data_IF_166314777618
#
_entry.id   IF_166314777618
#
_cell.length_a   1.000
_cell.length_b   1.000
_cell.length_c   1.000
_cell.angle_alpha   90.00
_cell.angle_beta   90.00
_cell.angle_gamma   90.00
#
_symmetry.space_group_name_H-M   'P 1'
#
loop_
_entity.id
_entity.type
_entity.pdbx_description
1 polymer ?
#
# COMPACT_ATOMS: atom_id res chain seq x y z
N UNK A 1 11.42 10.35 -6.42
CA UNK A 1 10.27 9.80 -6.63
C UNK A 1 8.63 10.13 -6.47
N UNK A 2 7.93 9.72 -7.47
CA UNK A 2 6.60 10.61 -7.73
C UNK A 2 5.60 10.35 -7.25
N UNK A 3 4.20 10.56 -6.28
CA UNK A 3 3.55 9.60 -5.78
C UNK A 3 2.32 9.64 -7.15
N UNK A 4 1.31 8.42 -7.00
CA UNK A 4 0.38 8.53 -7.87
C UNK A 4 -0.67 9.89 -7.12
N UNK A 5 -1.42 10.41 -8.05
CA UNK A 5 -2.97 10.98 -7.43
C UNK A 5 -3.97 9.59 -7.15
N UNK A 6 -4.87 10.39 -6.80
CA UNK A 6 -5.80 9.19 -6.10
C UNK A 6 -6.85 9.00 -8.04
N UNK A 7 -6.79 9.77 -8.86
CA UNK A 7 -7.30 9.22 -10.66
C UNK A 7 -5.83 8.10 -10.77
N UNK A 8 -4.91 8.70 -10.71
CA UNK A 8 -4.12 7.74 -11.36
C UNK A 8 -4.17 5.98 -10.40
N UNK A 9 -4.28 6.56 -8.62
CA UNK A 9 -4.48 4.91 -8.02
C UNK A 9 -5.80 4.32 -8.33
N UNK A 10 -6.90 4.63 -9.06
CA UNK A 10 -7.91 4.10 -9.12
C UNK A 10 -8.14 3.62 -10.58
N UNK A 11 -7.16 4.50 -11.70
CA UNK A 11 -6.92 3.73 -12.82
C UNK A 11 -6.08 1.96 -12.69
N UNK A 12 -4.88 2.26 -11.68
CA UNK A 12 -4.37 1.28 -11.77
C UNK A 12 -5.02 0.37 -11.19
N UNK A 13 -5.91 0.34 -10.31
CA UNK A 13 -6.76 -0.72 -9.82
C UNK A 13 -7.64 -1.02 -10.77
N UNK A 14 -8.30 0.04 -11.25
CA UNK A 14 -9.50 -0.86 -12.26
C UNK A 14 -8.67 -1.62 -13.75
N UNK A 15 -7.30 -1.50 -14.16
CA UNK A 15 -6.52 -2.33 -14.71
C UNK A 15 -6.73 -3.57 -14.48
N UNK A 16 -6.04 -3.44 -12.77
CA UNK A 16 -5.40 -4.46 -11.69
C UNK A 16 -6.59 -5.78 -11.38
N UNK A 17 -8.30 -5.18 -11.49
CA UNK A 17 -9.26 -5.81 -11.62
C UNK A 17 -9.50 -7.07 -12.65
N UNK A 18 -8.34 -7.03 -13.36
CA UNK A 18 -8.81 -8.33 -14.51
C UNK A 18 -7.95 -9.16 -13.99
N UNK A 19 -7.54 -9.21 -12.89
CA UNK A 19 -7.10 -10.71 -12.16
C UNK A 19 -6.60 -10.28 -11.04
N UNK A 20 -7.79 -11.38 -10.14
CA UNK A 20 -8.02 -11.27 -8.98
C UNK A 20 -6.57 -11.23 -7.85
N UNK A 21 -5.55 -11.62 -8.45
CA UNK A 21 -3.82 -12.02 -7.55
C UNK A 21 -3.81 -10.64 -7.67
N UNK A 22 -3.33 -10.32 -8.64
CA UNK A 22 -3.09 -8.84 -9.36
C UNK A 22 -3.31 -7.65 -8.21
N UNK A 23 -4.73 -7.58 -8.57
CA UNK A 23 -5.40 -6.36 -7.78
C UNK A 23 -5.58 -6.97 -6.25
N UNK A 24 -5.08 -7.73 -5.69
CA UNK A 24 -4.91 -7.95 -4.07
C UNK A 24 -3.47 -7.57 -4.27
N UNK A 25 -2.32 -7.54 -4.78
CA UNK A 25 -1.13 -7.30 -4.68
C UNK A 25 -1.11 -5.97 -4.82
N UNK A 26 -1.50 -5.72 -5.24
CA UNK A 26 -1.61 -3.99 -5.77
C UNK A 26 -2.33 -3.40 -4.47
N UNK A 27 -3.34 -3.57 -3.87
CA UNK A 27 -3.98 -3.13 -3.05
C UNK A 27 -3.13 -2.98 -1.88
N UNK A 28 -2.75 -4.07 -1.31
CA UNK A 28 -2.29 -4.47 -0.39
C UNK A 28 -0.86 -3.41 -0.25
N UNK A 29 0.10 -3.19 -1.18
CA UNK A 29 0.96 -2.51 -1.98
C UNK A 29 0.96 -1.20 -1.62
N UNK A 30 -0.40 -0.73 -2.00
CA UNK A 30 -1.09 0.85 -1.57
C UNK A 30 -1.57 1.28 -0.07
N UNK A 31 -2.82 0.61 0.25
CA UNK A 31 -3.10 1.00 1.92
C UNK A 31 -1.78 0.67 2.40
N UNK A 32 -1.41 -0.41 2.85
CA UNK A 32 -0.68 -1.01 4.28
C UNK A 32 0.89 -0.49 3.45
N UNK A 33 1.18 0.28 3.08
CA UNK A 33 3.03 0.44 2.15
C UNK A 33 3.28 -0.26 2.16
N UNK A 34 2.69 -1.61 1.63
CA UNK A 34 4.09 -3.10 1.56
C UNK A 34 4.87 -3.10 0.46
N UNK A 35 6.48 -3.43 0.94
CA UNK A 35 7.09 -4.05 -0.23
C UNK A 35 6.78 -4.83 -1.16
N UNK A 36 7.32 -5.48 -2.45
CA UNK A 36 7.21 -6.20 -2.97
C UNK A 36 7.51 -6.96 -2.35
N UNK A 37 8.82 -6.87 -2.00
CA UNK A 37 9.34 -8.37 -0.74
C UNK A 37 8.70 -8.59 0.73
N UNK A 38 7.99 -7.51 0.56
CA UNK A 38 6.89 -8.02 1.96
C UNK A 38 5.77 -8.84 1.48
N UNK A 39 5.35 -8.63 0.44
CA UNK A 39 4.11 -8.80 -0.07
C UNK A 39 4.21 -10.28 -0.89
N UNK A 40 5.23 -10.42 -1.27
CA UNK A 40 5.85 -11.76 -1.54
C UNK A 40 5.89 -12.95 -0.62
N UNK A 41 6.28 -12.20 0.42
CA UNK A 41 6.46 -12.99 1.77
C UNK A 41 5.51 -13.09 2.53
N UNK A 42 4.41 -12.69 2.26
CA UNK A 42 3.18 -12.99 3.27
C UNK A 42 2.59 -14.17 3.37
N UNK A 43 2.46 -14.28 5.00
CA UNK A 43 1.87 -15.98 5.07
C UNK A 43 0.48 -15.87 5.06
N UNK A 44 -0.59 -16.91 5.14
CA UNK A 44 -2.07 -17.08 5.35
C UNK A 44 -2.29 -16.66 6.61
N UNK A 45 -1.52 -17.16 7.92
CA UNK A 45 -1.52 -16.73 8.93
C UNK A 45 -1.17 -15.47 9.19
N UNK A 46 -0.75 -14.85 8.69
CA UNK A 46 -0.12 -13.35 8.73
C UNK A 46 -1.65 -12.25 8.83
N UNK A 47 -2.83 -12.97 8.07
CA UNK A 47 -4.16 -12.37 7.58
C UNK A 47 -5.30 -13.47 8.51
N UNK A 48 -6.21 -12.33 9.19
CA UNK A 48 -7.24 -12.84 10.04
C UNK A 48 -8.24 -12.05 9.37
N UNK A 49 -9.32 -12.73 8.54
CA UNK A 49 -10.54 -11.86 7.77
C UNK A 49 -11.49 -11.77 8.26
N UNK A 50 -11.20 -12.61 9.43
CA UNK A 50 -12.48 -12.79 10.67
C UNK A 50 -12.53 -11.51 11.49
N UNK A 51 -11.10 -11.44 12.24
CA UNK A 51 -11.31 -9.60 13.13
C UNK A 51 -10.72 -8.39 12.18
N UNK A 52 -10.47 -8.80 10.62
CA UNK A 52 -10.06 -7.90 9.84
C UNK A 52 -8.91 -7.23 9.91
N UNK A 53 -7.44 -8.00 10.28
CA UNK A 53 -6.37 -7.64 10.90
C UNK A 53 -5.26 -8.07 9.78
N UNK A 54 -4.14 -7.49 9.38
CA UNK A 54 -3.01 -8.04 9.02
C UNK A 54 -1.75 -7.39 9.37
N UNK A 55 -0.89 -8.70 9.81
CA UNK A 55 0.15 -8.67 10.16
C UNK A 55 1.29 -8.39 9.38
N UNK A 56 1.61 -7.18 8.96
CA UNK A 56 2.88 -7.47 8.05
C UNK A 56 4.36 -7.45 8.82
N UNK A 57 5.27 -8.36 8.80
CA UNK A 57 6.57 -8.52 9.02
C UNK A 57 7.60 -7.35 7.82
N UNK A 58 8.10 -6.41 8.44
CA UNK A 58 8.62 -5.82 7.77
C UNK A 58 10.02 -5.79 7.69
N UNK A 59 10.82 -5.51 6.08
CA UNK A 59 12.14 -5.87 6.46
C UNK A 59 13.09 -5.07 6.80
N UNK A 60 14.53 -5.74 7.16
CA UNK A 60 15.43 -4.65 7.47
C UNK A 60 15.53 -4.25 8.97
N UNK A 61 15.17 -4.91 9.85
CA UNK A 61 15.12 -4.60 11.12
C UNK A 61 13.75 -3.32 11.17
N UNK A 62 12.53 -3.42 10.73
CA UNK A 62 11.80 -2.65 10.47
C UNK A 62 10.76 -3.12 11.29
N UNK A 63 9.86 -2.15 11.75
CA UNK A 63 8.97 -2.94 13.38
C UNK A 63 7.56 -3.91 12.74
N UNK A 64 7.82 -4.74 13.01
CA UNK A 64 6.07 -5.69 12.77
C UNK A 64 4.89 -4.96 12.77
N UNK A 65 4.32 -4.74 12.00
CA UNK A 65 2.67 -4.25 12.13
C UNK A 65 1.92 -4.62 11.86
N UNK A 66 0.60 -4.37 12.90
CA UNK A 66 -1.06 -5.25 12.58
C UNK A 66 -0.99 -4.26 12.20
N UNK A 67 -2.13 -3.97 11.13
CA UNK A 67 -2.87 -3.38 11.06
C UNK A 67 -4.37 -3.32 10.27
N UNK A 68 -5.53 -2.73 10.39
CA UNK A 68 -6.71 -2.85 10.34
C UNK A 68 -6.93 -3.13 8.76
N UNK A 69 -7.47 -4.18 8.29
CA UNK A 69 -8.18 -4.51 7.12
C UNK A 69 -9.21 -4.08 6.61
N UNK A 70 -9.60 -2.74 5.83
CA UNK A 70 -10.64 -1.82 6.14
C UNK A 70 -11.69 -2.08 4.66
N UNK A 71 -12.71 -1.63 4.71
CA UNK A 71 -14.02 -1.56 3.32
C UNK A 71 -14.31 -0.26 3.97
N UNK A 72 -14.10 0.04 1.92
CA UNK A 72 -14.77 1.60 1.92
C UNK A 72 -16.05 1.24 0.75
N UNK A 73 -16.87 1.90 1.58
CA UNK A 73 -17.91 2.12 0.86
C UNK A 73 -18.33 2.56 -0.25
N UNK A 74 -19.12 1.76 -1.27
CA UNK A 74 -19.36 2.43 -2.89
C UNK A 74 -17.68 2.26 -3.30
N UNK A 75 -16.90 1.65 -2.80
CA UNK A 75 -15.68 1.59 -4.19
C UNK A 75 -15.18 0.16 -3.70
N UNK A 76 -15.47 -0.76 -4.40
CA UNK A 76 -15.36 -1.78 -4.42
C UNK A 76 -14.14 -2.44 -4.31
N UNK A 77 -13.03 -1.69 -5.42
CA UNK A 77 -11.57 -1.96 -5.78
C UNK A 77 -10.86 -1.75 -4.63
N UNK A 78 -11.45 -0.64 -3.24
CA UNK A 78 -10.53 -0.37 -2.48
C UNK A 78 -11.38 -1.03 -1.17
N UNK A 79 -12.27 -2.11 -1.71
CA UNK A 79 -12.90 -3.25 -0.22
C UNK A 79 -12.18 -3.99 -0.56
N UNK A 80 -10.77 -4.64 0.81
CA UNK A 80 -9.99 -5.28 1.29
C UNK A 80 -10.44 -6.76 1.38
N UNK A 81 -11.22 -6.75 2.47
CA UNK A 81 -12.08 -7.86 2.68
C UNK A 81 -12.51 -8.54 1.49
N UNK A 82 -12.97 -7.91 0.30
CA UNK A 82 -13.80 -8.30 -1.07
C UNK A 82 -12.66 -8.93 -1.35
N UNK A 83 -11.37 -8.34 -2.01
CA UNK A 83 -10.38 -8.11 -2.78
C UNK A 83 -10.11 -9.47 -2.61
N UNK A 84 -9.53 -9.44 -1.22
CA UNK A 84 -8.90 -10.74 -0.40
C UNK A 84 -9.22 -12.06 -0.75
N UNK A 85 -10.60 -12.35 -0.32
CA UNK A 85 -11.65 -13.13 -0.54
C UNK A 85 -11.71 -13.81 -1.57
N UNK A 86 -12.01 -12.33 -2.69
CA UNK A 86 -12.03 -13.06 -4.07
C UNK A 86 -10.86 -13.61 -4.15
N UNK A 87 -9.38 -13.31 -4.50
CA UNK A 87 -7.90 -14.17 -4.78
C UNK A 87 -8.24 -15.15 -3.63
N UNK A 88 -8.35 -15.48 -2.51
CA UNK A 88 -8.16 -16.56 -1.78
C UNK A 88 -9.20 -17.31 -2.01
N UNK A 89 -10.51 -17.65 -2.41
CA UNK A 89 -11.26 -18.33 -3.32
C UNK A 89 -10.53 -18.95 -4.59
N UNK A 90 -10.25 -17.89 -5.01
CA UNK A 90 -9.60 -18.21 -6.74
C UNK A 90 -7.71 -19.24 -6.14
N UNK A 91 -7.09 -18.92 -5.22
CA UNK A 91 -5.95 -19.44 -4.87
C UNK A 91 -6.78 -20.99 -4.69
N UNK A 92 -7.69 -21.14 -3.77
CA UNK A 92 -7.91 -22.43 -3.06
C UNK A 92 -7.26 -23.24 -2.24
N UNK A 93 -7.09 -24.75 -1.71
CA UNK A 93 -6.57 -25.30 -1.06
C UNK A 93 -5.27 -25.27 -1.71
N UNK A 94 -4.47 -24.21 -2.16
CA UNK A 94 -2.92 -24.73 -2.79
C UNK A 94 -1.74 -24.98 -1.33
N UNK A 95 -1.26 -25.76 -1.16
CA UNK A 95 -0.51 -26.07 -0.23
C UNK A 95 0.47 -25.32 0.47
N UNK A 96 1.02 -24.12 -0.36
CA UNK A 96 1.96 -23.10 -0.08
C UNK A 96 1.40 -22.70 1.46
N UNK A 97 2.24 -22.19 2.08
CA UNK A 97 2.13 -21.22 3.31
C UNK A 97 1.84 -19.42 3.15
N UNK A 98 2.20 -19.12 1.56
CA UNK A 98 2.23 -18.04 1.06
C UNK A 98 0.95 -17.38 0.35
N UNK A 99 0.74 -16.67 0.91
CA UNK A 99 -0.73 -16.24 0.58
C UNK A 99 -0.59 -15.60 -1.11
N UNK A 100 0.72 -15.21 -1.69
CA UNK A 100 0.54 -15.18 -3.08
C UNK A 100 1.13 -16.03 -3.93
N UNK A 101 0.70 -17.23 -4.52
CA UNK A 101 1.60 -18.51 -4.87
C UNK A 101 2.11 -18.04 -6.75
N UNK A 102 3.20 -18.37 -6.84
CA UNK A 102 3.33 -18.70 -8.19
C UNK A 102 3.43 -19.83 -8.82
N UNK A 103 2.94 -19.95 -10.60
CA UNK A 103 2.29 -21.50 -11.13
C UNK A 103 3.69 -22.60 -10.96
N UNK A 104 5.03 -22.15 -10.84
CA UNK A 104 5.89 -23.26 -10.45
C UNK A 104 6.29 -23.61 -9.31
N UNK A 105 5.40 -23.35 -8.24
CA UNK A 105 5.45 -23.98 -6.62
C UNK A 105 6.00 -22.43 -6.09
N UNK A 106 5.36 -22.84 -4.56
CA UNK A 106 5.97 -21.74 -3.78
C UNK A 106 5.57 -19.83 -3.92
N UNK A 107 6.26 -19.02 -3.53
CA UNK A 107 5.72 -17.87 -3.21
C UNK A 107 6.02 -16.91 -4.78
N UNK A 108 5.25 -16.14 -4.77
CA UNK A 108 5.63 -15.06 -6.21
C UNK A 108 7.11 -14.40 -5.90
N UNK A 109 7.92 -14.32 -6.50
CA UNK A 109 9.10 -13.64 -6.60
C UNK A 109 8.72 -11.98 -7.12
N UNK A 110 9.45 -11.48 -5.76
CA UNK A 110 9.61 -10.18 -5.89
C UNK A 110 9.56 -9.24 -7.06
N UNK A 111 10.24 -10.19 -7.94
CA UNK A 111 10.48 -9.47 -9.23
C UNK A 111 9.64 -9.75 -10.29
N UNK A 112 8.30 -10.56 -10.04
CA UNK A 112 7.18 -10.73 -11.01
C UNK A 112 6.15 -9.60 -10.35
N UNK A 113 6.33 -9.17 -8.94
CA UNK A 113 5.30 -8.23 -8.62
C UNK A 113 5.83 -6.80 -9.35
N UNK A 114 7.03 -6.36 -9.26
CA UNK A 114 7.36 -5.32 -10.43
C UNK A 114 7.23 -4.93 -12.01
N UNK A 115 7.43 -6.60 -12.65
CA UNK A 115 7.02 -6.64 -13.92
C UNK A 115 5.52 -6.44 -14.08
N UNK A 116 4.31 -7.43 -13.38
CA UNK A 116 2.90 -7.03 -13.33
C UNK A 116 2.73 -5.29 -12.97
N UNK A 117 3.64 -4.85 -12.03
CA UNK A 117 3.11 -3.56 -11.67
C UNK A 117 3.01 -2.60 -12.76
N UNK A 118 4.63 -2.81 -13.60
CA UNK A 118 5.04 -1.71 -14.33
C UNK A 118 4.02 -2.37 -15.91
N UNK A 119 3.51 -3.10 -16.23
CA UNK A 119 2.48 -3.61 -17.00
C UNK A 119 1.31 -3.19 -16.85
N UNK A 120 0.85 -3.08 -15.63
CA UNK A 120 -0.61 -2.85 -15.12
C UNK A 120 -0.59 -0.81 -14.97
N UNK A 121 0.69 -0.06 -14.68
CA UNK A 121 0.70 0.86 -14.51
C UNK A 121 1.12 1.54 -15.70
N UNK A 122 1.51 0.85 -17.13
CA UNK A 122 1.76 1.36 -18.52
C UNK A 122 0.54 1.32 -19.44
N UNK A 123 -0.49 0.03 -19.17
CA UNK A 123 -1.87 -0.08 -19.54
C UNK A 123 -3.03 0.86 -19.10
N UNK A 124 -2.53 1.74 -17.59
CA UNK A 124 -3.20 2.62 -16.85
C UNK A 124 -2.98 4.18 -17.47
N UNK A 125 -1.81 3.79 -18.34
CA UNK A 125 -1.64 5.25 -18.84
C UNK A 125 -0.79 6.50 -17.91
N UNK A 126 0.21 5.04 -16.77
CA UNK A 126 1.04 6.65 -16.08
C UNK A 126 2.51 6.43 -16.70
N UNK A 127 3.09 7.67 -16.74
CA UNK A 127 4.26 7.88 -17.09
C UNK A 127 5.34 6.93 -16.53
N UNK A 128 6.51 6.90 -17.15
CA UNK A 128 7.82 6.11 -17.06
C UNK A 128 8.31 5.93 -15.47
N UNK A 129 8.07 7.24 -15.13
CA UNK A 129 8.71 7.24 -13.67
C UNK A 129 8.06 6.88 -12.52
N UNK A 130 6.89 6.78 -12.77
CA UNK A 130 5.68 6.43 -11.85
C UNK A 130 5.42 4.31 -11.58
N UNK A 131 6.00 3.85 -12.99
CA UNK A 131 5.76 2.00 -13.31
C UNK A 131 6.87 1.54 -12.83
N UNK A 132 6.96 1.88 -11.36
CA UNK A 132 7.75 1.18 -10.01
C UNK A 132 6.60 0.76 -9.15
N UNK A 133 7.12 -0.52 -8.42
CA UNK A 133 6.16 -0.74 -7.78
C UNK A 133 5.72 0.11 -6.23
N UNK A 134 6.79 0.85 -5.72
CA UNK A 134 7.22 1.50 -4.54
C UNK A 134 7.09 3.03 -4.55
N UNK A 135 5.92 3.47 -5.46
CA UNK A 135 4.90 4.10 -5.69
C UNK A 135 3.89 4.06 -5.29
N UNK A 136 3.64 3.10 -5.07
CA UNK A 136 2.78 2.83 -3.99
C UNK A 136 2.41 3.05 -2.53
N UNK A 137 3.89 2.34 -1.95
CA UNK A 137 3.60 3.34 -0.62
C UNK A 137 4.05 4.74 -0.70
N UNK A 138 4.87 4.79 -1.72
CA UNK A 138 5.39 6.30 -1.46
C UNK A 138 4.02 7.61 -1.77
N UNK A 139 2.64 7.08 -2.69
CA UNK A 139 1.40 7.36 -2.63
C UNK A 139 0.72 7.47 -1.56
N UNK A 140 0.70 6.05 -0.47
CA UNK A 140 0.24 6.52 0.71
C UNK A 140 0.83 7.36 1.36
N UNK A 141 2.29 7.62 1.64
CA UNK A 141 2.85 8.41 2.09
C UNK A 141 2.78 9.92 2.10
N UNK A 142 2.38 10.57 0.89
CA UNK A 142 2.08 11.52 0.66
C UNK A 142 0.55 11.93 1.37
N UNK A 143 -0.18 10.96 0.96
CA UNK A 143 -1.79 10.86 0.95
C UNK A 143 -1.81 11.50 2.00
N UNK A 144 -1.33 10.53 3.33
CA UNK A 144 -1.50 10.88 4.67
C UNK A 144 -1.08 11.93 5.51
N UNK A 145 -0.10 12.45 4.51
CA UNK A 145 0.52 14.41 5.06
C UNK A 145 -0.65 15.18 4.37
N UNK A 146 -1.13 14.95 3.20
CA UNK A 146 -2.25 15.59 2.59
C UNK A 146 -3.58 16.13 3.59
N UNK A 147 -3.88 14.40 4.07
CA UNK A 147 -4.80 14.16 5.18
C UNK A 147 -4.57 14.43 6.65
N UNK A 148 -3.35 15.57 6.88
CA UNK A 148 -2.98 16.17 8.06
C UNK A 148 -2.45 14.61 9.36
N UNK A 149 -1.88 13.97 8.62
CA UNK A 149 -1.80 12.48 9.73
C UNK A 149 -0.51 12.87 10.79
N UNK A 150 -0.31 12.46 11.90
CA UNK A 150 0.75 12.97 12.63
C UNK A 150 1.90 11.99 11.93
N UNK A 151 3.01 13.03 11.75
CA UNK A 151 4.35 12.04 11.26
C UNK A 151 4.77 10.90 11.98
N UNK A 152 4.51 10.72 13.40
CA UNK A 152 4.92 9.61 13.89
C UNK A 152 4.30 8.59 13.70
N UNK A 153 2.85 8.48 13.77
CA UNK A 153 1.92 8.20 12.78
C UNK A 153 2.16 7.26 11.82
N UNK A 154 2.53 8.56 10.56
CA UNK A 154 2.68 7.72 9.23
C UNK A 154 3.95 6.89 9.17
N UNK A 155 5.01 7.33 9.86
CA UNK A 155 6.33 6.13 10.42
C UNK A 155 5.92 5.03 10.85
N UNK A 156 5.20 4.98 11.56
CA UNK A 156 4.85 3.81 12.60
C UNK A 156 3.70 3.04 11.05
N UNK A 157 2.70 3.49 10.55
CA UNK A 157 1.77 2.84 9.41
C UNK A 157 2.67 2.17 8.49
N UNK A 158 3.95 3.02 7.81
CA UNK A 158 4.77 2.79 6.94
C UNK A 158 5.73 1.78 7.55
N UNK A 159 5.92 1.71 8.66
CA UNK A 159 7.24 1.15 9.31
C UNK A 159 8.47 0.99 8.93
N UNK A 160 8.64 2.44 9.07
CA UNK A 160 9.92 3.27 9.00
C UNK A 160 10.56 3.01 10.20
N UNK A 161 12.02 2.50 10.12
CA UNK A 161 12.48 2.68 11.29
C UNK A 161 13.02 4.51 11.47
N UNK A 162 13.29 4.71 11.03
CA UNK A 162 13.79 6.28 11.04
C UNK A 162 12.71 7.48 10.87
N UNK A 163 12.37 8.59 11.59
CA UNK A 163 11.47 9.58 11.04
C UNK A 163 12.32 10.33 9.78
N UNK A 164 13.16 10.02 9.63
CA UNK A 164 13.89 10.61 8.40
C UNK A 164 13.35 10.00 7.05
N UNK A 165 12.55 9.00 7.05
CA UNK A 165 12.54 8.19 5.85
C UNK A 165 10.90 8.50 5.71
N UNK A 166 10.29 9.32 6.60
CA UNK A 166 8.83 9.85 6.81
C UNK A 166 8.94 11.30 5.92
N UNK A 167 9.98 11.63 6.57
CA UNK A 167 9.95 13.71 6.13
C UNK A 167 10.20 13.44 4.94
N UNK A 168 10.52 12.91 4.06
CA UNK A 168 10.88 13.13 2.55
C UNK A 168 9.48 13.31 1.82
N UNK A 169 8.20 12.98 2.91
CA UNK A 169 6.68 13.38 2.50
C UNK A 169 6.47 14.41 3.15
N UNK A 170 7.33 15.26 3.58
CA UNK A 170 6.95 16.67 3.98
C UNK A 170 8.50 17.57 3.33
N UNK A 171 7.39 18.33 2.33
CA UNK A 171 8.27 19.40 2.24
C UNK A 171 7.46 20.91 2.58
N UNK A 172 7.44 21.20 3.63
CA UNK A 172 6.84 22.76 4.19
C UNK A 172 7.46 23.67 3.38
N UNK A 173 6.55 24.16 2.35
CA UNK A 173 6.89 25.57 2.35
C UNK A 173 6.47 26.52 3.05
N UNK A 174 7.50 27.56 3.30
CA UNK A 174 7.26 28.94 3.96
C UNK A 174 6.01 29.34 4.26
N UNK A 175 4.64 29.18 2.94
CA UNK A 175 3.26 29.03 3.03
C UNK A 175 2.88 28.24 3.64
N UNK A 176 2.63 27.04 3.59
CA UNK A 176 1.91 26.00 4.32
C UNK A 176 2.52 26.05 6.00
N UNK A 177 3.79 26.60 6.30
CA UNK A 177 4.36 26.67 7.62
C UNK A 177 3.70 27.84 8.30
N UNK A 178 3.53 28.68 7.75
CA UNK A 178 2.76 30.44 7.93
C UNK A 178 1.44 29.91 8.29
N UNK A 179 0.32 29.75 7.41
CA UNK A 179 -0.74 29.13 7.40
C UNK A 179 -1.39 28.05 8.84
N UNK A 180 0.11 27.14 8.77
CA UNK A 180 -0.35 26.04 9.74
C UNK A 180 -0.19 26.69 11.23
N UNK A 181 1.02 27.70 11.33
CA UNK A 181 0.92 28.41 12.79
C UNK A 181 0.03 29.65 12.94
N UNK A 182 -0.44 30.47 12.13
CA UNK A 182 -1.50 31.43 11.91
C UNK A 182 -2.80 30.45 12.31
N UNK A 183 -2.88 29.08 12.30
CA UNK A 183 -4.56 28.36 12.45
C UNK A 183 -4.20 27.95 14.03
N UNK A 184 -2.83 27.64 14.15
CA UNK A 184 -2.74 26.91 15.19
C UNK A 184 -3.01 28.27 16.48
N UNK A 185 -2.28 29.38 16.52
CA UNK A 185 -2.93 30.87 17.26
C UNK A 185 -3.92 30.78 17.15
N UNK A 186 -5.18 30.74 16.03
CA UNK A 186 -6.39 31.71 15.81
C UNK A 186 -7.29 30.15 17.01
N UNK A 187 -6.46 28.90 16.91
CA UNK A 187 -7.16 28.27 17.92
C UNK A 187 -6.94 28.17 19.21
N UNK A 188 -5.64 29.04 19.71
CA UNK A 188 -5.65 29.19 21.24
C UNK A 188 -6.06 30.34 21.88
N UNK A 189 -6.21 31.31 21.05
CA UNK A 189 -7.42 32.22 21.73
C UNK A 189 -8.89 32.21 20.98
#
# INVERSE_FOLDING_TARGET
>A
MKALSQDEILKVLKVASENRRNLAMILLGFKHGMRASEISGLELKDMDLKNGEITIRRLKGSLKTTQPITDIQGQPLLSEKRVLRAWLEERGNHPSRFVFVSQKSGRVHRSQLHRVFADIAERAGLPKDKRHFHCLKHSLGVSLVEANVNLAVIKQALGHKSIASTAVYTVPTDEIAGKAVTAALASMF
#
